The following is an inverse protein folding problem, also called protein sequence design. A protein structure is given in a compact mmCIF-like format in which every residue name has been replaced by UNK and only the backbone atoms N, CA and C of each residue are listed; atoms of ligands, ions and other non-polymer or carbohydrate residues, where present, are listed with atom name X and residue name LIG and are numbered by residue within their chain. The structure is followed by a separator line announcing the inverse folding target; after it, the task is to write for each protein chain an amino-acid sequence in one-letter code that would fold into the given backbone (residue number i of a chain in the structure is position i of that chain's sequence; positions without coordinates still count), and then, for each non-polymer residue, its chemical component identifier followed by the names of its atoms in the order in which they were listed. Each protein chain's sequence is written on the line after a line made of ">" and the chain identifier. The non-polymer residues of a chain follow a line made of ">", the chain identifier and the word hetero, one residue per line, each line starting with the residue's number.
data_IF_041247186649
#
_entry.id   IF_041247186649
#
_cell.length_a   1.000
_cell.length_b   1.000
_cell.length_c   1.000
_cell.angle_alpha   90.00
_cell.angle_beta   90.00
_cell.angle_gamma   90.00
#
_symmetry.space_group_name_H-M   'P 1'
#
loop_
_entity.id
_entity.type
_entity.pdbx_description
1 polymer ?
#
# COMPACT_ATOMS: atom_id res chain seq x y z
N UNK A 1 9.63 -20.89 2.59
CA UNK A 1 8.73 -20.36 3.89
C UNK A 1 7.52 -20.27 3.75
N UNK A 2 6.69 -21.12 4.49
CA UNK A 2 5.65 -21.45 4.71
C UNK A 2 4.72 -20.40 4.66
N UNK A 3 3.62 -20.01 4.24
CA UNK A 3 2.45 -19.20 4.91
C UNK A 3 2.08 -18.53 5.79
N UNK A 4 2.38 -19.49 6.71
CA UNK A 4 1.56 -19.07 8.52
C UNK A 4 2.71 -18.24 9.07
N UNK A 5 3.98 -17.26 8.69
CA UNK A 5 4.50 -16.83 9.36
C UNK A 5 3.70 -15.33 9.28
N UNK A 6 3.44 -14.41 8.43
CA UNK A 6 2.95 -13.50 7.60
C UNK A 6 1.46 -13.39 7.90
N UNK A 7 0.98 -12.43 8.75
CA UNK A 7 -0.44 -12.57 9.33
C UNK A 7 -0.95 -11.43 7.73
N UNK A 8 -1.49 -12.11 7.26
CA UNK A 8 -2.60 -11.82 5.75
C UNK A 8 -3.57 -11.15 6.32
N UNK A 9 -4.82 -11.62 7.12
CA UNK A 9 -5.95 -10.80 7.40
C UNK A 9 -5.78 -9.26 7.96
N UNK A 10 -4.85 -9.10 9.03
CA UNK A 10 -5.24 -7.89 9.63
C UNK A 10 -3.94 -6.86 9.28
N UNK A 11 -2.78 -7.39 8.26
CA UNK A 11 -1.25 -6.76 7.73
C UNK A 11 -0.70 -5.83 9.39
N UNK A 12 -0.97 -6.61 10.72
CA UNK A 12 -0.68 -6.06 11.80
C UNK A 12 0.95 -5.54 12.10
N UNK A 13 2.20 -6.42 11.27
CA UNK A 13 3.38 -5.96 10.81
C UNK A 13 2.88 -4.49 9.98
N UNK A 14 2.45 -4.55 8.73
CA UNK A 14 2.33 -3.06 7.82
C UNK A 14 2.30 -2.02 9.36
N UNK A 15 1.08 -2.16 9.95
CA UNK A 15 0.81 -0.95 10.74
C UNK A 15 1.96 -0.74 11.56
N UNK A 16 2.10 -1.81 12.51
CA UNK A 16 3.58 -1.84 13.18
C UNK A 16 4.91 -0.86 12.90
N UNK A 17 4.99 -1.32 11.31
CA UNK A 17 6.41 -0.70 10.71
C UNK A 17 6.12 1.13 10.96
N UNK A 18 4.98 1.21 9.73
CA UNK A 18 4.39 2.31 9.57
C UNK A 18 4.51 3.34 11.00
N UNK A 19 4.23 3.29 12.14
CA UNK A 19 3.87 3.76 13.83
C UNK A 19 4.98 3.69 14.18
N UNK A 20 6.01 2.67 13.70
CA UNK A 20 7.75 2.74 14.16
C UNK A 20 8.34 3.66 13.11
N UNK A 21 8.38 3.89 12.61
CA UNK A 21 9.02 4.80 11.36
C UNK A 21 8.44 6.48 11.81
N UNK A 22 7.01 6.18 11.66
CA UNK A 22 6.49 7.53 12.23
C UNK A 22 7.65 8.19 13.83
N UNK A 23 7.40 6.96 14.75
CA UNK A 23 8.22 7.28 15.88
C UNK A 23 9.84 7.33 15.81
N UNK A 24 9.91 7.15 15.40
CA UNK A 24 11.81 7.23 14.34
C UNK A 24 11.99 8.54 14.00
N UNK A 25 11.02 9.39 13.59
CA UNK A 25 11.15 10.94 12.64
C UNK A 25 10.73 11.54 14.10
N UNK A 26 9.68 11.38 14.82
CA UNK A 26 9.66 12.44 16.28
C UNK A 26 10.61 12.60 16.93
N UNK A 27 11.41 11.19 17.20
CA UNK A 27 12.49 11.15 18.06
C UNK A 27 13.91 12.07 17.51
N UNK A 28 13.75 11.53 15.75
CA UNK A 28 15.07 12.14 15.78
C UNK A 28 14.56 13.97 15.71
N UNK A 29 13.68 14.60 15.69
CA UNK A 29 12.85 15.90 16.00
C UNK A 29 13.45 16.13 17.69
N UNK A 30 13.07 15.21 18.31
CA UNK A 30 13.67 15.63 19.55
C UNK A 30 15.22 15.51 19.95
N UNK A 31 15.88 14.71 19.18
CA UNK A 31 17.34 14.77 19.10
C UNK A 31 17.92 15.79 18.68
N UNK A 32 17.63 16.70 17.51
CA UNK A 32 17.62 17.51 17.05
C UNK A 32 17.65 19.18 17.93
N UNK A 33 16.56 19.24 18.87
CA UNK A 33 15.81 19.94 19.58
C UNK A 33 17.30 19.95 20.58
N UNK A 34 18.14 18.63 21.23
CA UNK A 34 19.02 18.88 22.09
C UNK A 34 20.77 18.49 21.57
N UNK A 35 20.81 18.95 20.52
CA UNK A 35 21.73 18.37 19.65
C UNK A 35 22.10 19.98 18.78
N UNK A 36 23.75 20.04 18.45
CA UNK A 36 24.18 20.94 17.96
C UNK A 36 23.82 20.80 16.28
N UNK A 37 23.46 19.80 16.00
CA UNK A 37 22.95 19.27 14.42
C UNK A 37 21.60 19.13 14.03
N UNK A 38 21.27 19.20 12.86
CA UNK A 38 20.13 19.10 12.22
C UNK A 38 19.83 17.65 11.27
N UNK A 39 19.88 16.80 11.97
CA UNK A 39 19.78 15.15 11.50
C UNK A 39 18.50 15.40 10.65
N UNK A 40 18.55 14.80 9.46
CA UNK A 40 17.39 14.22 8.73
C UNK A 40 17.37 12.56 8.15
N UNK A 41 16.55 12.06 8.10
CA UNK A 41 15.97 11.02 7.76
C UNK A 41 14.94 10.73 6.60
N UNK A 42 15.53 9.37 6.02
CA UNK A 42 14.31 8.93 4.76
C UNK A 42 14.14 7.59 5.57
N UNK A 43 13.02 7.32 4.99
CA UNK A 43 12.76 5.40 5.34
C UNK A 43 11.96 5.22 4.14
N UNK A 44 12.22 4.01 3.32
CA UNK A 44 11.66 3.56 2.60
C UNK A 44 10.64 2.13 3.06
N UNK A 45 9.50 2.04 2.86
CA UNK A 45 8.55 1.18 3.14
C UNK A 45 7.94 0.07 2.22
N UNK A 46 8.07 -1.03 2.03
CA UNK A 46 7.64 -2.52 1.38
C UNK A 46 7.25 -3.37 1.98
N UNK A 47 6.10 -4.08 1.39
CA UNK A 47 5.57 -5.37 1.83
C UNK A 47 5.90 -6.69 0.92
N UNK A 48 6.09 -7.57 1.01
CA UNK A 48 6.62 -8.92 0.07
C UNK A 48 7.14 -10.34 0.83
N UNK A 49 7.54 -11.00 0.25
CA UNK A 49 8.23 -12.49 0.63
C UNK A 49 9.62 -11.89 0.26
N UNK A 50 10.18 -12.45 1.77
CA UNK A 50 11.37 -12.50 1.79
C UNK A 50 12.27 -13.89 2.36
N UNK A 51 13.87 -13.36 1.88
CA UNK A 51 14.47 -14.98 2.46
C UNK A 51 14.95 -14.55 3.94
N UNK A 52 15.10 -15.83 5.07
CA UNK A 52 16.26 -15.09 5.82
C UNK A 52 16.64 -15.80 6.30
N UNK A 53 18.04 -15.95 6.68
CA UNK A 53 19.10 -17.52 7.15
C UNK A 53 20.34 -16.63 8.19
N UNK A 54 21.25 -17.91 8.03
CA UNK A 54 22.29 -16.89 8.92
C UNK A 54 23.51 -17.56 8.13
N UNK A 55 24.33 -16.64 7.91
CA UNK A 55 25.30 -16.34 6.60
C UNK A 55 26.93 -16.67 7.37
N UNK A 56 27.36 -17.15 6.99
CA UNK A 56 29.34 -17.01 7.53
C UNK A 56 29.56 -18.36 8.72
N UNK A 57 30.52 -19.20 8.30
CA UNK A 57 30.91 -20.19 9.03
C UNK A 57 31.94 -19.95 10.20
N UNK A 58 32.55 -18.48 10.18
CA UNK A 58 33.24 -17.94 11.01
C UNK A 58 32.65 -17.46 12.15
N UNK A 59 32.26 -15.99 11.29
CA UNK A 59 31.18 -15.31 11.90
C UNK A 59 29.91 -15.71 11.76
N UNK A 60 29.37 -16.18 11.84
CA UNK A 60 27.30 -16.26 11.62
C UNK A 60 26.84 -14.78 11.89
N UNK A 61 26.20 -14.14 10.98
CA UNK A 61 25.13 -13.20 10.89
C UNK A 61 23.89 -13.70 10.52
N UNK A 62 22.50 -13.15 11.07
CA UNK A 62 21.53 -13.42 10.45
C UNK A 62 21.30 -12.44 9.70
N UNK A 63 20.95 -12.25 8.47
CA UNK A 63 20.40 -11.28 7.91
C UNK A 63 19.25 -11.85 6.45
N UNK A 64 18.65 -10.44 6.06
CA UNK A 64 17.07 -11.05 5.36
C UNK A 64 17.59 -10.58 3.80
N UNK A 65 17.28 -11.28 3.01
CA UNK A 65 17.29 -10.67 1.72
C UNK A 65 15.85 -11.21 0.77
N UNK A 66 15.66 -10.35 -0.57
CA UNK A 66 14.55 -11.05 -1.23
C UNK A 66 14.18 -9.61 -2.20
N UNK A 67 13.38 -9.94 -3.42
CA UNK A 67 12.47 -8.67 -3.99
C UNK A 67 12.75 -7.58 -3.16
N UNK A 68 11.47 -8.08 -2.22
CA UNK A 68 10.85 -6.89 -1.18
C UNK A 68 11.67 -6.25 -0.86
N UNK A 69 12.90 -6.64 0.07
CA UNK A 69 13.91 -5.93 0.38
C UNK A 69 14.73 -4.69 -0.51
N UNK A 70 14.80 -5.34 -1.62
CA UNK A 70 15.39 -4.63 -2.57
C UNK A 70 14.39 -3.42 -2.85
N UNK A 71 13.14 -3.94 -3.32
CA UNK A 71 12.03 -2.68 -3.60
C UNK A 71 12.20 -1.21 -2.05
N UNK A 72 12.18 -1.83 -0.99
CA UNK A 72 12.15 -1.18 -0.06
C UNK A 72 13.65 -0.24 0.23
N UNK A 73 14.51 -0.81 -0.21
CA UNK A 73 15.98 -0.14 -0.36
C UNK A 73 15.55 1.31 -1.61
N UNK A 74 14.93 0.97 -2.49
CA UNK A 74 14.69 2.21 -3.52
C UNK A 74 13.53 3.11 -3.16
N UNK A 75 12.97 2.53 -2.47
CA UNK A 75 12.12 4.00 -1.35
C UNK A 75 12.73 4.17 -0.88
N UNK A 76 13.51 3.72 0.24
CA UNK A 76 14.86 5.17 0.78
C UNK A 76 15.14 5.71 -0.37
N UNK A 77 16.15 4.79 -1.04
CA UNK A 77 17.32 5.83 -1.93
C UNK A 77 16.61 7.25 -3.23
N UNK A 78 15.38 6.45 -3.92
CA UNK A 78 14.63 7.20 -4.03
C UNK A 78 13.79 8.72 -3.45
N UNK A 79 13.75 8.33 -1.56
CA UNK A 79 13.05 9.16 -1.07
C UNK A 79 13.27 10.50 -0.91
N UNK A 80 12.71 11.45 -0.83
CA UNK A 80 12.73 13.11 -0.33
C UNK A 80 13.00 12.83 1.08
N UNK A 81 14.01 14.08 1.44
CA UNK A 81 14.33 13.90 2.96
C UNK A 81 13.28 14.23 3.88
N UNK A 82 13.32 13.60 4.96
CA UNK A 82 12.34 13.93 6.22
C UNK A 82 11.14 13.17 5.98
N UNK A 83 11.31 12.16 5.16
CA UNK A 83 9.69 11.54 4.41
C UNK A 83 9.69 10.14 4.39
N UNK A 84 8.91 9.46 4.97
CA UNK A 84 8.47 8.04 4.41
C UNK A 84 8.00 7.90 3.31
N UNK A 85 8.55 6.96 2.42
CA UNK A 85 8.04 6.63 1.19
C UNK A 85 7.70 4.98 1.33
N UNK A 86 6.60 4.87 0.62
CA UNK A 86 5.47 3.96 0.69
C UNK A 86 5.25 2.97 -0.90
N UNK A 87 5.14 2.33 -0.97
CA UNK A 87 4.96 1.28 -2.25
C UNK A 87 3.15 1.41 -2.35
N UNK A 88 2.63 1.12 -3.52
CA UNK A 88 1.54 1.29 -4.06
C UNK A 88 -0.09 0.07 -2.62
N UNK A 89 1.04 -0.99 -2.98
CA UNK A 89 0.71 -2.07 -1.46
C UNK A 89 0.19 -1.62 -0.59
N UNK A 90 1.32 -0.96 0.31
CA UNK A 90 1.66 -1.01 1.56
C UNK A 90 0.27 0.75 1.71
N UNK A 91 0.33 1.38 1.06
CA UNK A 91 -0.71 2.24 0.62
C UNK A 91 -1.88 1.73 0.85
N UNK A 92 -2.45 0.77 0.11
CA UNK A 92 -3.34 0.35 0.19
C UNK A 92 -3.69 -0.37 1.22
N UNK A 93 -3.19 -0.77 1.90
CA UNK A 93 -2.99 -1.16 3.17
C UNK A 93 -3.50 -0.51 4.58
N UNK A 94 -2.05 0.74 4.18
CA UNK A 94 -2.51 1.59 5.35
C UNK A 94 -3.64 2.54 5.28
N UNK A 95 -4.12 3.05 3.69
CA UNK A 95 -5.35 3.96 3.60
C UNK A 95 -6.68 3.22 4.58
N UNK A 96 -6.81 1.76 4.48
CA UNK A 96 -7.93 1.38 5.04
C UNK A 96 -7.86 1.24 6.65
N UNK A 97 -6.62 1.58 7.31
CA UNK A 97 -6.30 1.74 8.77
C UNK A 97 -6.44 2.99 8.78
N UNK A 98 -6.65 4.10 8.39
CA UNK A 98 -6.66 5.41 8.62
C UNK A 98 -5.65 6.12 8.52
N UNK A 99 -4.31 5.81 8.35
CA UNK A 99 -3.46 6.40 7.74
C UNK A 99 -3.33 7.59 6.95
N UNK A 100 -2.91 8.86 6.81
CA UNK A 100 -2.59 9.94 5.66
C UNK A 100 -1.93 9.76 4.66
N UNK A 101 -2.01 9.63 3.26
CA UNK A 101 -0.61 9.25 2.82
C UNK A 101 -1.54 10.32 1.76
N UNK A 102 -0.22 10.77 1.29
CA UNK A 102 0.06 11.85 -0.17
C UNK A 102 1.21 10.90 -1.22
N UNK A 103 -0.12 11.11 -2.27
CA UNK A 103 0.79 10.78 -3.87
C UNK A 103 1.71 11.35 -3.90
N UNK A 104 3.15 10.84 -4.24
CA UNK A 104 4.45 11.22 -4.50
C UNK A 104 4.37 11.62 -6.06
N UNK A 105 3.97 10.65 -6.88
CA UNK A 105 4.26 10.23 -8.46
C UNK A 105 4.72 9.07 -8.35
N UNK A 106 5.03 9.34 -9.98
CA UNK A 106 6.20 7.81 -10.95
C UNK A 106 7.07 7.45 -10.40
N UNK A 107 8.37 6.75 -9.96
CA UNK A 107 9.44 6.53 -9.83
C UNK A 107 9.95 5.14 -10.74
N UNK A 108 10.82 5.20 -10.87
CA UNK A 108 11.65 4.61 -11.82
C UNK A 108 12.48 3.30 -11.13
N UNK A 109 12.06 2.30 -10.84
CA UNK A 109 12.92 1.52 -10.27
C UNK A 109 12.93 0.34 -10.72
N UNK A 110 14.69 0.12 -10.67
CA UNK A 110 15.46 -1.03 -11.64
C UNK A 110 15.13 -2.70 -11.26
N UNK A 111 14.47 -2.87 -12.94
CA UNK A 111 14.00 -4.09 -12.31
C UNK A 111 12.78 -4.49 -12.29
N UNK A 112 11.57 -3.59 -12.15
CA UNK A 112 10.33 -3.06 -11.87
C UNK A 112 9.87 -2.17 -12.77
N UNK A 113 10.44 -1.25 -13.38
CA UNK A 113 9.86 -0.12 -14.42
C UNK A 113 9.29 0.54 -13.64
N UNK A 114 8.63 1.54 -13.99
CA UNK A 114 7.67 2.43 -13.35
C UNK A 114 6.78 2.04 -12.37
N UNK A 115 6.44 2.59 -11.02
CA UNK A 115 5.95 2.44 -9.93
C UNK A 115 5.82 3.55 -9.45
N UNK A 116 4.17 3.77 -9.34
CA UNK A 116 4.03 4.99 -8.37
C UNK A 116 3.98 5.12 -6.64
N UNK A 117 4.14 6.01 -6.14
CA UNK A 117 4.80 5.79 -4.60
C UNK A 117 3.82 7.07 -3.60
N UNK A 118 4.14 6.87 -2.51
CA UNK A 118 3.59 7.61 -1.65
C UNK A 118 3.95 8.26 -0.60
N UNK A 119 3.91 9.17 0.07
CA UNK A 119 4.71 9.77 1.05
C UNK A 119 3.73 9.14 2.53
N UNK A 120 3.81 8.42 3.52
CA UNK A 120 3.34 8.24 4.68
C UNK A 120 3.05 9.90 5.45
N UNK A 121 2.49 10.49 5.74
CA UNK A 121 2.20 11.52 6.23
C UNK A 121 2.51 11.84 7.78
N UNK A 122 1.44 10.85 8.19
CA UNK A 122 1.22 10.87 9.87
C UNK A 122 0.68 10.11 10.52
N UNK A 123 0.53 10.08 11.58
CA UNK A 123 -0.13 9.06 12.74
C UNK A 123 -2.06 8.45 12.11
N UNK A 124 -2.25 7.23 12.21
CA UNK A 124 -3.59 6.89 11.85
C UNK A 124 -4.42 7.71 12.72
N UNK A 125 -5.27 7.64 11.79
CA UNK A 125 -7.11 8.43 12.03
C UNK A 125 -7.90 7.37 12.82
N UNK A 126 -8.71 6.92 13.84
CA UNK A 126 -8.91 5.64 13.91
C UNK A 126 -10.96 5.89 13.07
N UNK A 127 -11.04 7.48 13.30
CA UNK A 127 -12.26 8.10 12.75
C UNK A 127 -12.58 7.32 11.00
N UNK A 128 -11.03 7.59 10.59
CA UNK A 128 -11.25 7.43 8.89
C UNK A 128 -10.82 6.00 8.75
N UNK A 129 -10.89 4.99 8.95
CA UNK A 129 -10.96 3.63 9.29
C UNK A 129 -12.28 3.32 8.19
N UNK A 130 -12.27 2.58 7.10
CA UNK A 130 -12.99 2.32 6.14
C UNK A 130 -13.32 0.94 6.68
N UNK A 131 -14.69 0.36 7.32
CA UNK A 131 -15.08 -1.22 7.42
C UNK A 131 -15.38 -1.74 5.97
N UNK A 132 -14.82 -2.53 5.83
CA UNK A 132 -15.23 -3.17 4.46
C UNK A 132 -16.66 -3.76 4.86
N UNK A 133 -18.15 -3.01 4.27
CA UNK A 133 -19.03 -3.84 4.03
C UNK A 133 -19.42 -4.18 2.75
N UNK A 134 -18.66 -5.71 2.76
CA UNK A 134 -19.34 -5.93 0.91
C UNK A 134 -20.55 -6.22 0.73
N UNK A 135 -20.91 -4.98 -0.12
CA UNK A 135 -22.48 -5.13 -0.08
C UNK A 135 -22.78 -5.94 -1.74
N UNK A 136 -23.09 -7.29 -1.17
CA UNK A 136 -23.74 -7.90 -2.37
C UNK A 136 -24.86 -7.26 -3.03
N UNK A 137 -24.34 -6.50 -4.27
CA UNK A 137 -25.59 -5.90 -4.55
C UNK A 137 -26.14 -7.09 -6.11
N UNK A 138 -27.42 -8.02 -5.39
CA UNK A 138 -28.22 -8.75 -6.47
C UNK A 138 -29.55 -8.14 -6.03
N UNK A 139 -30.28 -7.30 -6.07
CA UNK A 139 -31.76 -7.18 -6.38
C UNK A 139 -32.20 -7.99 -7.58
N UNK A 140 -33.36 -8.59 -7.01
CA UNK A 140 -34.39 -9.26 -8.44
C UNK A 140 -34.56 -8.43 -9.49
N UNK A 141 -34.43 -9.73 -10.58
CA UNK A 141 -35.28 -9.42 -12.01
C UNK A 141 -36.44 -10.03 -11.97
N UNK A 142 -37.28 -9.64 -11.44
CA UNK A 142 -38.64 -9.67 -11.59
C UNK A 142 -40.07 -9.00 -11.04
N UNK A 143 -40.40 -8.08 -12.55
CA UNK A 143 -41.22 -7.90 -12.94
C UNK A 143 -41.51 -7.76 -14.13
N UNK A 144 -41.88 -8.05 -15.33
CA UNK A 144 -43.13 -8.36 -15.81
C UNK A 144 -43.81 -6.72 -16.58
N UNK A 145 -44.17 -7.14 -18.06
CA UNK A 145 -45.21 -6.12 -18.64
C UNK A 145 -45.64 -4.79 -18.63
N UNK A 146 -45.93 -4.48 -19.58
CA UNK A 146 -46.83 -3.37 -20.32
C UNK A 146 -46.39 -3.65 -21.47
N UNK A 147 -48.19 -3.91 -21.89
CA UNK A 147 -48.33 -4.52 -23.39
C UNK A 147 -49.52 -3.34 -23.87
N UNK A 148 -49.54 -2.71 -25.27
CA UNK A 148 -50.56 -2.17 -26.04
C UNK A 148 -49.31 -1.85 -27.03
N UNK A 149 -50.16 -1.81 -28.46
CA UNK A 149 -50.90 -2.28 -29.04
C UNK A 149 -50.99 -2.26 -30.35
N UNK A 150 -50.81 -3.59 -31.30
CA UNK A 150 -51.46 -3.40 -32.54
C UNK A 150 -51.63 -2.71 -33.77
N UNK A 151 -51.62 -2.17 -34.96
CA UNK A 151 -51.85 -2.52 -35.70
C UNK A 151 -50.84 -2.29 -37.66
N UNK A 152 -50.86 -3.10 -38.20
CA UNK A 152 -51.10 -3.25 -39.86
C UNK A 152 -50.58 -1.82 -40.76
N UNK A 153 -49.73 -2.01 -41.84
CA UNK A 153 -50.45 -1.85 -43.17
C UNK A 153 -49.34 -2.36 -43.99
N UNK A 154 -49.59 -3.16 -44.58
CA UNK A 154 -48.91 -3.64 -46.62
C UNK A 154 -47.76 -3.27 -46.88
N UNK A 155 -47.62 -4.61 -47.44
CA UNK A 155 -47.08 -4.94 -49.43
C UNK A 155 -46.90 -4.12 -49.91
N UNK A 156 -45.53 -3.48 -50.30
CA UNK A 156 -45.27 -3.44 -52.17
C UNK A 156 -44.21 -4.01 -52.60
N UNK A 157 -43.88 -4.51 -53.94
CA UNK A 157 -43.34 -4.87 -54.68
C UNK A 157 -42.08 -4.79 -55.19
N UNK A 158 -41.05 -4.99 -55.43
CA UNK A 158 -39.47 -5.18 -56.48
C UNK A 158 -38.65 -4.45 -55.94
N UNK A 159 -37.25 -5.23 -56.29
CA UNK A 159 -36.34 -4.68 -56.55
C UNK A 159 -34.87 -5.67 -56.49
#
# INVERSE_FOLDING_TARGET
>A
LTASTCDKMNFKHVTAMADYALRIRDQLAYVNEHSFNNFKIRIGINIGPVVAGVIGARKPQYDIWGNAVNVASRMDSTGELDSIQVTEDVRSILEKKGYPLRCRGTIQVKGKGSMVTYFLEGNRDPNKMTTIHENESNNSDANNMDKTDNKNDESLLSG
#
